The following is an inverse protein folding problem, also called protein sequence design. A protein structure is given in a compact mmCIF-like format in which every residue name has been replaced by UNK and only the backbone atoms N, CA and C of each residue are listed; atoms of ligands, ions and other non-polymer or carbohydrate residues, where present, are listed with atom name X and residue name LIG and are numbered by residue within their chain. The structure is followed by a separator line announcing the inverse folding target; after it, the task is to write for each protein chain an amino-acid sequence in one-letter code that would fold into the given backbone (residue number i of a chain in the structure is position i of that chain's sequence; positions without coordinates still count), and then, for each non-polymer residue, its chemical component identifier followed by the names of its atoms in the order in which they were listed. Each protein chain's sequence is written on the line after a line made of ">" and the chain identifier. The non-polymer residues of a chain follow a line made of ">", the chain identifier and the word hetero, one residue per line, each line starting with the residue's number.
data_IF_919839035343
#
_entry.id   IF_919839035343
#
_cell.length_a   1.000
_cell.length_b   1.000
_cell.length_c   1.000
_cell.angle_alpha   90.00
_cell.angle_beta   90.00
_cell.angle_gamma   90.00
#
_symmetry.space_group_name_H-M   'P 1'
#
loop_
_entity.id
_entity.type
_entity.pdbx_description
1 polymer ?
#
# COMPACT_ATOMS: atom_id res chain seq x y z
N UNK A 1 4.30 6.07 -9.88
CA UNK A 1 2.87 7.14 -9.50
C UNK A 1 3.08 7.97 -8.13
N UNK A 2 2.34 9.02 -7.91
CA UNK A 2 2.16 9.90 -7.33
C UNK A 2 1.66 9.99 -5.74
N UNK A 3 1.59 10.71 -4.65
CA UNK A 3 0.60 10.73 -3.56
C UNK A 3 -0.46 10.63 -4.20
N UNK A 4 -1.66 9.98 -3.50
CA UNK A 4 -3.00 10.02 -3.91
C UNK A 4 -3.53 9.22 -5.35
N UNK A 5 -2.74 9.09 -5.64
CA UNK A 5 -2.87 7.64 -6.68
C UNK A 5 -3.40 6.67 -5.98
N UNK A 6 -4.27 5.92 -6.88
CA UNK A 6 -4.95 4.62 -6.42
C UNK A 6 -4.48 3.57 -7.44
N UNK A 7 -4.37 2.40 -6.89
CA UNK A 7 -3.95 1.15 -7.69
C UNK A 7 -4.84 -0.41 -7.16
N UNK A 8 -4.73 -1.70 -7.85
CA UNK A 8 -5.00 -3.02 -7.32
C UNK A 8 -3.45 -3.86 -7.30
N UNK A 9 -3.11 -4.13 -5.96
CA UNK A 9 -2.33 -4.89 -5.95
C UNK A 9 -1.86 -5.75 -6.51
N UNK A 10 -0.73 -6.30 -7.53
CA UNK A 10 -0.92 -7.15 -8.19
C UNK A 10 -0.56 -9.01 -7.89
N UNK A 11 -0.17 -8.47 -6.31
CA UNK A 11 0.04 -9.66 -5.44
C UNK A 11 -0.38 -9.34 -3.98
N UNK A 12 -0.19 -10.55 -3.64
CA UNK A 12 -0.58 -10.52 -1.84
C UNK A 12 0.67 -9.33 -1.13
N UNK A 13 0.51 -8.93 -0.22
CA UNK A 13 1.14 -8.50 0.27
C UNK A 13 0.79 -8.01 2.00
N UNK A 14 2.04 -8.01 2.84
CA UNK A 14 2.03 -8.17 4.42
C UNK A 14 1.78 -6.54 4.53
N UNK A 15 1.01 -6.36 5.43
CA UNK A 15 0.73 -4.84 5.92
C UNK A 15 0.37 -4.99 7.47
N UNK A 16 0.96 -3.53 7.91
CA UNK A 16 0.58 -3.19 9.36
C UNK A 16 -0.89 -2.43 9.67
N UNK A 17 -1.67 -2.98 10.40
CA UNK A 17 -2.73 -1.81 10.87
C UNK A 17 -2.59 -0.82 11.92
N UNK A 18 -2.96 0.45 11.26
CA UNK A 18 -3.02 1.45 11.68
C UNK A 18 -2.75 1.76 13.33
N UNK A 19 -2.43 2.13 14.18
CA UNK A 19 -2.99 2.30 15.51
C UNK A 19 -2.77 0.69 16.35
N UNK A 20 -2.63 -0.12 16.05
CA UNK A 20 -2.23 -1.47 15.86
C UNK A 20 -0.74 -2.44 15.66
N UNK A 21 -0.32 -3.46 16.49
CA UNK A 21 0.97 -4.23 16.58
C UNK A 21 0.25 -5.78 16.25
N UNK A 22 -0.88 -5.26 14.76
CA UNK A 22 -1.29 -6.30 14.26
C UNK A 22 -0.97 -6.18 12.46
N UNK A 23 -0.37 -7.31 11.97
CA UNK A 23 -0.26 -7.77 10.57
C UNK A 23 -1.35 -8.22 9.96
N UNK A 24 -1.90 -8.06 8.67
CA UNK A 24 -2.49 -8.49 8.08
C UNK A 24 -1.96 -8.54 6.58
N UNK A 25 -2.94 -9.51 5.70
CA UNK A 25 -2.53 -10.00 4.40
C UNK A 25 -3.16 -9.12 3.61
N UNK A 26 -2.86 -8.00 2.53
CA UNK A 26 -3.93 -8.12 1.77
C UNK A 26 -3.83 -8.43 0.56
N UNK A 27 -4.77 -8.90 0.01
CA UNK A 27 -4.51 -10.08 -1.07
C UNK A 27 -4.22 -9.21 -2.97
N UNK A 28 -4.08 -9.78 -3.64
CA UNK A 28 -3.68 -9.37 -4.93
C UNK A 28 -5.46 -8.73 -5.20
N UNK A 29 -5.21 -7.74 -6.11
CA UNK A 29 -6.45 -6.95 -6.37
C UNK A 29 -7.15 -6.00 -5.40
N UNK A 30 -6.45 -5.99 -3.93
CA UNK A 30 -7.02 -5.29 -3.23
C UNK A 30 -6.50 -3.72 -3.48
N UNK A 31 -7.81 -2.30 -3.38
CA UNK A 31 -7.45 -1.40 -4.11
C UNK A 31 -6.48 -0.60 -2.64
N UNK A 32 -5.64 0.14 -3.19
CA UNK A 32 -4.60 1.01 -1.96
C UNK A 32 -4.31 2.15 -2.65
N UNK A 33 -4.38 3.21 -1.82
CA UNK A 33 -3.74 4.59 -2.24
C UNK A 33 -2.23 4.81 -1.50
N UNK A 34 -1.63 5.28 -2.76
CA UNK A 34 -0.45 5.76 -2.55
C UNK A 34 -0.12 6.88 -1.05
N UNK A 35 0.16 6.96 -0.23
CA UNK A 35 0.39 7.95 0.71
C UNK A 35 1.73 8.49 0.91
N UNK A 36 2.62 7.75 0.52
CA UNK A 36 3.97 8.04 0.26
C UNK A 36 5.23 7.27 -0.28
N UNK A 37 6.00 8.75 -1.78
CA UNK A 37 6.75 8.16 -2.48
C UNK A 37 7.92 7.87 -2.38
N UNK A 38 8.60 7.32 -2.09
CA UNK A 38 10.31 6.86 -1.81
C UNK A 38 11.17 7.51 -2.82
N UNK A 39 12.26 7.81 -2.66
CA UNK A 39 13.21 8.03 -3.50
C UNK A 39 13.26 9.64 -4.29
N UNK A 40 13.34 9.18 -5.51
CA UNK A 40 13.28 10.97 -6.70
C UNK A 40 11.62 10.46 -7.17
N UNK A 41 10.34 11.51 -7.26
CA UNK A 41 9.37 11.38 -7.93
C UNK A 41 9.22 11.13 -9.08
N UNK A 42 10.21 11.18 -9.89
CA UNK A 42 10.57 11.17 -11.46
C UNK A 42 11.40 9.66 -11.73
N UNK A 43 11.72 9.10 -10.54
CA UNK A 43 12.20 7.48 -10.72
C UNK A 43 12.25 6.93 -8.88
N UNK A 44 10.62 6.35 -8.72
CA UNK A 44 10.55 6.43 -7.25
C UNK A 44 11.13 4.65 -7.49
N UNK A 45 11.98 4.21 -5.91
CA UNK A 45 11.72 3.23 -5.60
C UNK A 45 11.08 2.60 -5.11
N UNK A 46 10.09 3.13 -3.82
CA UNK A 46 9.12 2.33 -3.36
C UNK A 46 7.99 3.23 -3.01
N UNK A 47 6.85 2.72 -3.10
CA UNK A 47 5.36 3.83 -2.46
C UNK A 47 5.05 3.24 -0.97
N UNK A 48 4.84 4.05 0.13
CA UNK A 48 3.90 3.66 0.95
C UNK A 48 2.15 3.51 0.98
N UNK A 49 1.59 2.97 0.49
CA UNK A 49 0.23 2.49 0.10
C UNK A 49 -0.60 1.97 1.70
N UNK A 50 -2.21 2.57 1.25
CA UNK A 50 -2.24 2.33 2.49
C UNK A 50 -4.05 1.87 1.86
N UNK A 51 -4.10 0.77 2.56
CA UNK A 51 -6.03 0.28 2.39
C UNK A 51 -6.81 0.40 3.10
N UNK A 52 -8.22 0.37 2.81
CA UNK A 52 -9.37 0.33 3.71
C UNK A 52 -9.59 -1.21 4.06
N UNK A 53 -9.76 -1.58 5.45
CA UNK A 53 -10.14 -2.90 6.04
C UNK A 53 -11.41 -2.56 6.05
N UNK A 54 -12.58 -2.55 5.97
CA UNK A 54 -13.72 -2.92 5.90
C UNK A 54 -14.60 -3.83 7.13
N UNK A 55 -14.45 -4.74 7.58
CA UNK A 55 -14.58 -5.62 8.25
C UNK A 55 -13.88 -4.94 9.82
N UNK A 56 -12.95 -4.15 9.78
CA UNK A 56 -12.42 -3.85 10.96
C UNK A 56 -12.21 -2.39 10.88
N UNK A 57 -13.17 -1.67 9.91
CA UNK A 57 -13.47 -0.34 9.91
C UNK A 57 -11.72 0.29 10.29
N UNK A 58 -11.04 0.22 9.95
CA UNK A 58 -9.52 0.42 9.80
C UNK A 58 -8.88 0.31 8.79
N UNK A 59 -7.62 0.97 8.62
CA UNK A 59 -6.49 1.08 7.83
C UNK A 59 -5.45 0.25 8.34
N UNK A 60 -5.08 -0.14 6.82
CA UNK A 60 -3.33 -0.72 7.12
C UNK A 60 -2.46 -0.44 5.98
N UNK A 61 -0.78 -0.36 6.41
CA UNK A 61 -0.40 0.67 5.60
C UNK A 61 1.09 -0.55 5.17
N UNK A 62 1.06 -0.46 4.08
CA UNK A 62 2.49 -1.34 3.62
C UNK A 62 3.56 -0.87 2.50
N UNK A 63 4.36 -1.36 2.59
CA UNK A 63 5.37 -0.23 1.31
C UNK A 63 5.65 -1.26 0.65
N UNK A 64 5.41 -0.93 -0.94
CA UNK A 64 5.46 -1.59 -2.01
C UNK A 64 6.66 -1.23 -3.23
N UNK A 65 7.69 -1.99 -3.86
CA UNK A 65 8.63 -1.76 -4.43
C UNK A 65 8.25 -0.94 -5.67
N UNK A 66 9.02 -0.04 -6.58
CA UNK A 66 8.26 0.60 -7.50
C UNK A 66 8.06 -0.45 -8.53
N UNK A 67 8.81 -1.33 -9.19
CA UNK A 67 8.84 -2.09 -9.87
C UNK A 67 7.80 -3.36 -9.37
N UNK A 68 7.12 -3.66 -8.56
CA UNK A 68 5.98 -4.45 -8.01
C UNK A 68 4.67 -3.93 -8.44
N UNK A 69 4.89 -2.28 -8.74
CA UNK A 69 3.95 -1.62 -9.69
C UNK A 69 3.80 -1.41 -10.55
N UNK A 70 2.88 -1.80 -11.55
CA UNK A 70 2.82 -1.58 -13.10
C UNK A 70 1.94 -2.72 -13.94
#
# INVERSE_FOLDING_TARGET
>A
MKENDTFALSKSLEATVIGEHRTVVLPAGTLVTVVLVFGDPAAPVAYEVEAFLAADDAYALATVEASDVG
#
